data_IF_700620729429
#
_entry.id   IF_700620729429
#
_cell.length_a   1.000
_cell.length_b   1.000
_cell.length_c   1.000
_cell.angle_alpha   90.00
_cell.angle_beta   90.00
_cell.angle_gamma   90.00
#
_symmetry.space_group_name_H-M   'P 1'
#
loop_
_entity.id
_entity.type
_entity.pdbx_description
1 polymer ?
#
# COMPACT_ATOMS: atom_id res chain seq x y z
N UNK A 1 -3.96 -2.31 -29.86
CA UNK A 1 -3.79 -2.12 -29.56
C UNK A 1 -3.68 -2.77 -28.24
N UNK A 2 -3.93 -3.04 -28.35
CA UNK A 2 -3.70 -3.50 -28.02
C UNK A 2 -2.58 -3.26 -26.47
N UNK A 3 -2.83 -3.43 -27.24
CA UNK A 3 -1.73 -2.58 -26.10
C UNK A 3 -1.67 -2.81 -24.62
N UNK A 4 -2.77 -3.55 -24.04
CA UNK A 4 -2.84 -3.94 -22.82
C UNK A 4 -3.26 -5.11 -22.57
N UNK A 5 -2.31 -6.03 -21.90
CA UNK A 5 -2.58 -7.29 -21.40
C UNK A 5 -3.28 -7.17 -20.21
N UNK A 6 -4.26 -8.12 -20.48
CA UNK A 6 -5.08 -8.28 -18.89
C UNK A 6 -4.10 -8.77 -18.12
N UNK A 7 -4.46 -8.55 -16.81
CA UNK A 7 -3.12 -8.62 -15.72
C UNK A 7 -3.64 -10.06 -15.34
N UNK A 8 -4.95 -10.91 -15.88
CA UNK A 8 -4.52 -12.02 -15.25
C UNK A 8 -3.75 -12.97 -16.32
N UNK A 9 -3.46 -12.29 -17.46
CA UNK A 9 -2.08 -13.14 -18.62
C UNK A 9 -0.97 -12.67 -18.20
N UNK A 10 -0.52 -12.17 -17.02
CA UNK A 10 0.65 -11.23 -16.89
C UNK A 10 1.06 -12.88 -15.73
N UNK A 11 2.50 -12.87 -15.63
CA UNK A 11 3.24 -13.58 -14.81
C UNK A 11 3.16 -12.84 -13.87
N UNK A 12 3.54 -13.32 -12.49
CA UNK A 12 4.23 -12.16 -11.40
C UNK A 12 5.79 -12.24 -11.28
N UNK A 13 5.98 -10.68 -11.55
CA UNK A 13 7.07 -10.47 -12.14
C UNK A 13 8.29 -10.34 -11.12
N UNK A 14 8.02 -10.96 -9.28
CA UNK A 14 8.71 -10.88 -8.72
C UNK A 14 8.39 -9.27 -7.47
N UNK A 15 8.30 -9.40 -6.29
CA UNK A 15 8.10 -8.28 -5.48
C UNK A 15 8.59 -6.62 -6.00
N UNK A 16 9.96 -6.81 -6.08
CA UNK A 16 10.58 -5.82 -6.55
C UNK A 16 9.99 -5.04 -7.75
N UNK A 17 9.39 -5.81 -8.50
CA UNK A 17 8.84 -5.55 -9.54
C UNK A 17 7.45 -5.32 -9.98
N UNK A 18 6.56 -5.02 -8.44
CA UNK A 18 5.63 -5.55 -8.36
C UNK A 18 5.27 -3.21 -8.55
N UNK A 19 4.18 -2.82 -9.36
CA UNK A 19 4.24 -1.85 -9.73
C UNK A 19 2.97 -1.50 -10.53
N UNK A 20 1.37 -1.17 -9.61
CA UNK A 20 0.21 -1.50 -10.32
C UNK A 20 -0.58 -0.50 -10.29
N UNK A 21 -1.80 0.29 -11.50
CA UNK A 21 -3.04 0.88 -11.21
C UNK A 21 -3.36 0.46 -10.83
N UNK A 22 -4.95 1.02 -10.13
CA UNK A 22 -5.69 0.74 -8.94
C UNK A 22 -6.52 -0.68 -9.89
N UNK A 23 -6.55 -0.18 -11.31
CA UNK A 23 -7.51 -1.69 -12.13
C UNK A 23 -6.84 -3.04 -12.03
N UNK A 24 -4.89 -2.40 -12.21
CA UNK A 24 -4.37 -3.91 -12.20
C UNK A 24 -4.07 -4.55 -10.74
N UNK A 25 -4.28 -3.26 -9.59
CA UNK A 25 -5.00 -4.06 -8.46
C UNK A 25 -5.37 -5.19 -8.30
N UNK A 26 -6.98 -4.35 -8.50
CA UNK A 26 -8.15 -5.37 -8.78
C UNK A 26 -8.33 -6.85 -9.09
N UNK A 27 -7.57 -6.69 -10.76
CA UNK A 27 -6.98 -7.87 -11.31
C UNK A 27 -6.24 -8.93 -10.65
N UNK A 28 -5.52 -8.53 -9.79
CA UNK A 28 -4.56 -9.36 -9.41
C UNK A 28 -4.77 -9.51 -8.10
N UNK A 29 -5.40 -8.98 -7.08
CA UNK A 29 -6.07 -9.47 -6.24
C UNK A 29 -7.30 -10.81 -6.45
N UNK A 30 -7.81 -10.70 -7.67
CA UNK A 30 -8.17 -11.61 -8.42
C UNK A 30 -7.56 -13.36 -9.10
N UNK A 31 -6.19 -12.92 -9.25
CA UNK A 31 -5.42 -13.57 -9.94
C UNK A 31 -4.62 -15.05 -8.88
N UNK A 32 -5.15 -16.25 -9.08
CA UNK A 32 -4.26 -17.28 -8.30
C UNK A 32 -2.70 -16.83 -8.10
N UNK A 33 -1.99 -16.84 -8.96
CA UNK A 33 -0.75 -16.66 -9.13
C UNK A 33 -0.17 -15.41 -8.14
N UNK A 34 -1.12 -14.35 -8.17
CA UNK A 34 -0.67 -13.24 -7.75
C UNK A 34 -1.36 -13.32 -6.20
N UNK A 35 -2.01 -13.87 -6.03
CA UNK A 35 -3.14 -14.28 -4.44
C UNK A 35 -1.91 -14.51 -3.74
N UNK A 36 -1.65 -16.10 -4.33
CA UNK A 36 -0.28 -16.65 -3.51
C UNK A 36 0.88 -15.91 -3.28
N UNK A 37 1.52 -15.44 -4.29
CA UNK A 37 2.33 -14.47 -3.90
C UNK A 37 2.28 -13.57 -2.81
N UNK A 38 1.09 -12.47 -3.07
CA UNK A 38 0.79 -11.49 -1.73
C UNK A 38 0.33 -12.35 -0.39
N UNK A 39 -0.42 -13.50 -0.58
CA UNK A 39 -1.19 -14.34 0.61
C UNK A 39 0.28 -14.57 1.82
N UNK A 40 1.49 -14.86 0.66
CA UNK A 40 2.33 -15.66 1.70
C UNK A 40 3.47 -14.45 2.29
N UNK A 41 3.47 -13.22 1.87
CA UNK A 41 4.31 -12.00 2.84
C UNK A 41 3.36 -10.70 3.49
N UNK A 42 4.35 -10.28 4.65
CA UNK A 42 3.45 -9.26 5.02
C UNK A 42 5.18 -8.04 4.42
N UNK A 43 4.81 -7.17 4.35
CA UNK A 43 5.22 -6.30 3.87
C UNK A 43 4.93 -4.39 4.05
N UNK A 44 5.75 -3.11 3.96
CA UNK A 44 6.07 -1.94 3.69
C UNK A 44 5.74 -1.69 2.05
N UNK A 45 4.60 -1.02 2.04
CA UNK A 45 4.26 -0.67 0.66
C UNK A 45 4.19 0.73 0.64
N UNK A 46 3.46 0.72 -0.37
CA UNK A 46 3.72 2.45 -1.22
C UNK A 46 2.79 2.79 -1.95
N UNK A 47 2.00 3.78 -1.60
CA UNK A 47 0.98 4.16 -2.71
C UNK A 47 1.71 5.31 -3.10
N UNK A 48 1.24 5.40 -4.53
CA UNK A 48 2.02 7.00 -5.30
C UNK A 48 1.03 7.68 -5.50
N UNK A 49 0.65 8.87 -5.59
CA UNK A 49 -0.67 9.63 -6.16
C UNK A 49 0.03 10.18 -7.58
N UNK A 50 0.29 9.66 -8.75
CA UNK A 50 0.84 10.38 -9.82
C UNK A 50 0.72 11.38 -10.35
N UNK A 51 -0.96 11.94 -9.94
CA UNK A 51 -0.60 13.15 -10.13
C UNK A 51 0.34 14.12 -9.69
N UNK A 52 0.28 13.96 -8.18
CA UNK A 52 0.99 15.23 -7.38
C UNK A 52 2.71 14.63 -6.81
N UNK A 53 2.64 13.46 -7.42
CA UNK A 53 4.11 12.76 -6.47
C UNK A 53 3.83 12.33 -5.47
N UNK A 54 2.68 12.48 -4.49
CA UNK A 54 2.85 12.57 -3.20
C UNK A 54 2.54 11.11 -2.93
N UNK A 55 3.28 10.46 -1.54
CA UNK A 55 3.62 9.29 -1.31
C UNK A 55 2.21 9.01 0.00
N UNK A 56 1.36 7.90 0.25
CA UNK A 56 1.79 7.20 1.71
C UNK A 56 1.73 5.77 1.74
N UNK A 57 2.44 6.13 2.93
CA UNK A 57 3.50 4.48 3.40
C UNK A 57 3.16 3.39 4.24
N UNK A 58 2.01 2.28 3.61
CA UNK A 58 1.91 1.58 4.65
C UNK A 58 2.22 0.54 5.09
N UNK A 59 1.83 -0.75 6.29
CA UNK A 59 2.46 -1.37 6.41
C UNK A 59 1.29 -2.68 6.58
N UNK A 60 0.95 -4.36 5.75
CA UNK A 60 0.80 -5.41 6.33
C UNK A 60 1.19 -6.32 7.27
N UNK A 61 0.70 -6.50 8.10
CA UNK A 61 1.21 -7.67 9.39
C UNK A 61 0.11 -8.39 10.00
N UNK A 62 0.81 -9.48 9.93
CA UNK A 62 0.01 -10.24 11.02
C UNK A 62 -0.68 -10.42 11.69
N UNK A 63 -2.10 -10.06 11.80
CA UNK A 63 -3.04 -9.67 13.09
C UNK A 63 -4.27 -9.98 12.93
N UNK A 64 -5.03 -10.09 13.75
CA UNK A 64 -6.51 -10.01 13.64
C UNK A 64 -6.94 -9.29 12.61
N UNK A 65 -7.27 -9.76 11.63
CA UNK A 65 -8.36 -9.85 10.55
C UNK A 65 -7.08 -9.06 9.48
N UNK A 66 -6.03 -9.69 9.44
CA UNK A 66 -5.01 -9.20 8.14
C UNK A 66 -4.11 -11.11 8.36
N UNK A 67 -4.64 -11.93 8.23
CA UNK A 67 -4.23 -13.01 7.85
C UNK A 67 -3.23 -13.60 6.88
N UNK A 68 -3.37 -12.93 6.09
CA UNK A 68 -3.18 -13.25 4.31
C UNK A 68 -2.18 -12.09 4.29
N UNK A 69 -1.54 -11.60 5.43
CA UNK A 69 -0.74 -10.35 5.18
C UNK A 69 -1.18 -9.43 3.94
N UNK A 70 -0.26 -9.18 3.01
CA UNK A 70 -0.30 -7.87 1.82
C UNK A 70 -1.38 -8.37 0.99
N UNK A 71 -1.84 -9.42 0.74
CA UNK A 71 -2.98 -9.77 -0.34
C UNK A 71 -4.25 -9.14 1.00
N UNK A 72 -4.48 -9.49 2.04
CA UNK A 72 -5.60 -9.53 2.97
C UNK A 72 -5.47 -7.48 3.13
N UNK A 73 -4.51 -6.87 2.71
CA UNK A 73 -4.48 -4.97 3.04
C UNK A 73 -4.96 -4.84 1.38
N UNK A 74 -4.16 -5.36 0.64
CA UNK A 74 -4.39 -4.73 -0.49
C UNK A 74 -5.75 -5.33 -1.43
N UNK A 75 -6.14 -6.37 -0.76
CA UNK A 75 -8.19 -6.40 -1.30
C UNK A 75 -8.59 -5.41 -0.85
N UNK A 76 -8.64 -5.00 0.57
CA UNK A 76 -9.31 -3.75 1.27
C UNK A 76 -9.12 -2.27 0.63
N UNK A 77 -7.55 -2.58 -0.40
CA UNK A 77 -7.84 -0.77 -1.41
C UNK A 77 -9.14 -1.63 -2.42
N UNK A 78 -8.50 -2.36 -2.65
CA UNK A 78 -9.30 -3.32 -3.99
C UNK A 78 -10.59 -3.12 -4.54
N UNK A 79 -11.48 -3.60 -3.43
CA UNK A 79 -12.62 -3.54 -3.13
C UNK A 79 -13.62 -2.82 -2.33
N UNK A 80 -12.51 -2.14 -0.85
CA UNK A 80 -13.60 -1.45 -0.40
C UNK A 80 -13.35 -0.41 0.11
N UNK A 81 -12.94 -0.05 1.69
CA UNK A 81 -12.19 1.35 2.03
C UNK A 81 -11.04 1.48 0.77
N UNK A 82 -11.11 2.64 -0.15
CA UNK A 82 -9.75 2.92 -0.88
C UNK A 82 -8.96 3.84 -0.36
N UNK A 83 -8.99 4.46 1.25
CA UNK A 83 -8.00 4.73 2.01
C UNK A 83 -7.67 3.94 3.07
N UNK A 84 -8.62 3.04 3.32
CA UNK A 84 -7.40 2.09 4.33
C UNK A 84 -7.66 3.17 5.41
N UNK A 85 -8.65 3.80 5.56
CA UNK A 85 -9.35 4.68 7.07
C UNK A 85 -8.51 5.73 7.30
N UNK A 86 -7.41 6.11 6.48
CA UNK A 86 -6.19 7.47 5.91
C UNK A 86 -7.28 8.87 5.91
N UNK A 87 -7.21 9.74 6.76
CA UNK A 87 -8.32 11.36 6.58
C UNK A 87 -8.13 11.63 5.32
N UNK A 88 -6.47 11.80 4.58
CA UNK A 88 -5.93 12.64 3.90
C UNK A 88 -6.90 11.84 2.52
N UNK A 89 -6.16 10.63 2.17
CA UNK A 89 -6.80 9.42 1.25
C UNK A 89 -8.10 9.91 1.05
N UNK A 90 -9.19 9.67 2.03
CA UNK A 90 -10.73 9.65 2.08
C UNK A 90 -10.92 11.01 1.56
N UNK A 91 -10.37 12.04 1.78
CA UNK A 91 -10.67 13.34 1.46
C UNK A 91 -10.55 13.37 -0.43
N UNK A 92 -9.68 12.66 -1.08
CA UNK A 92 -9.43 12.49 -2.18
C UNK A 92 -10.47 11.91 -3.30
N UNK A 93 -10.81 11.17 -2.35
CA UNK A 93 -12.48 10.48 -3.22
C UNK A 93 -11.85 9.60 -3.56
N UNK A 94 -12.74 8.16 -3.94
CA UNK A 94 -12.53 6.92 -4.50
C UNK A 94 -12.54 7.01 -6.34
N UNK A 95 -13.08 8.03 -6.64
CA UNK A 95 -12.63 7.74 -8.43
C UNK A 95 -11.07 8.99 -8.51
N UNK A 96 -11.09 9.60 -7.52
CA UNK A 96 -9.62 10.34 -7.66
C UNK A 96 -8.66 9.01 -7.61
N UNK A 97 -8.38 8.39 -6.27
CA UNK A 97 -7.46 7.24 -6.08
C UNK A 97 -7.78 6.32 -7.17
N UNK A 98 -8.40 5.89 -7.86
CA UNK A 98 -9.04 5.08 -8.86
C UNK A 98 -8.26 5.09 -9.89
N UNK A 99 -8.20 6.47 -10.24
CA UNK A 99 -7.36 7.18 -11.58
C UNK A 99 -6.41 7.80 -11.61
N UNK A 100 -5.75 7.65 -10.14
CA UNK A 100 -4.66 8.47 -9.82
C UNK A 100 -3.31 7.64 -9.19
N UNK A 101 -3.78 6.59 -8.86
CA UNK A 101 -2.86 5.90 -7.70
C UNK A 101 -2.33 4.49 -8.57
N UNK A 102 -0.95 4.51 -7.33
CA UNK A 102 -0.41 2.96 -8.03
C UNK A 102 0.17 2.69 -6.42
N UNK A 103 0.59 1.48 -6.53
CA UNK A 103 0.70 0.52 -5.77
C UNK A 103 2.12 0.26 -5.88
N UNK A 104 2.70 -0.09 -5.25
CA UNK A 104 4.20 -0.88 -5.14
C UNK A 104 5.09 -1.54 -3.56
N UNK A 105 5.47 -2.33 -3.77
CA UNK A 105 6.50 -2.95 -2.33
C UNK A 105 7.46 -1.86 -2.60
N UNK A 106 7.90 -1.91 -0.82
CA UNK A 106 9.03 -1.58 -0.40
C UNK A 106 9.99 -2.40 0.26
N UNK A 107 8.94 -3.05 1.00
CA UNK A 107 9.62 -3.95 1.41
C UNK A 107 9.15 -5.38 2.01
N UNK A 108 9.50 -6.57 1.88
CA UNK A 108 8.94 -7.69 2.00
C UNK A 108 9.44 -8.39 3.19
N UNK A 109 8.60 -8.99 4.33
CA UNK A 109 9.02 -9.80 5.23
C UNK A 109 8.18 -11.15 5.76
N UNK A 110 9.02 -12.12 6.31
CA UNK A 110 8.66 -13.71 6.09
C UNK A 110 7.32 -13.53 7.24
N UNK A 111 6.06 -14.19 7.29
CA UNK A 111 5.14 -14.12 7.43
C UNK A 111 5.23 -14.54 9.25
N UNK A 112 6.40 -14.83 9.70
CA UNK A 112 6.82 -14.61 10.96
C UNK A 112 7.49 -13.68 11.50
N UNK A 113 7.84 -12.79 10.69
CA UNK A 113 8.14 -11.01 11.38
C UNK A 113 7.46 -11.21 12.46
N UNK A 114 7.76 -9.82 13.41
CA UNK A 114 7.28 -9.40 14.31
C UNK A 114 6.70 -8.44 13.73
N UNK A 115 5.75 -7.52 14.01
CA UNK A 115 4.43 -6.36 14.07
C UNK A 115 5.42 -5.41 14.00
N UNK A 116 6.36 -5.00 15.25
CA UNK A 116 7.12 -3.83 15.97
C UNK A 116 8.33 -3.84 15.02
N UNK A 117 8.72 -4.72 14.17
CA UNK A 117 9.90 -4.84 12.88
C UNK A 117 9.28 -4.13 11.99
N UNK A 118 8.39 -4.58 11.24
CA UNK A 118 7.57 -4.02 10.01
C UNK A 118 6.66 -2.39 10.54
N UNK A 119 6.71 -2.48 11.54
CA UNK A 119 6.61 -0.68 12.02
C UNK A 119 7.65 -0.06 11.69
N UNK A 120 9.00 -0.44 12.59
CA UNK A 120 9.57 0.46 12.71
C UNK A 120 10.34 0.70 11.67
N UNK A 121 10.00 -0.12 10.15
CA UNK A 121 10.89 -0.07 8.96
C UNK A 121 9.30 0.69 7.76
N UNK A 122 8.58 0.61 8.62
CA UNK A 122 7.33 1.66 7.79
C UNK A 122 7.53 2.85 8.30
N UNK A 123 8.49 3.80 9.14
CA UNK A 123 8.39 5.09 9.62
C UNK A 123 9.48 5.53 9.42
N UNK A 124 10.75 4.23 9.34
CA UNK A 124 11.78 4.54 8.22
C UNK A 124 11.37 5.12 7.10
N UNK A 125 10.97 4.36 6.42
CA UNK A 125 10.37 4.74 4.76
C UNK A 125 9.47 6.27 5.10
N UNK A 126 8.35 5.94 5.96
CA UNK A 126 7.68 7.38 5.73
C UNK A 126 9.12 8.41 6.02
N UNK A 127 9.97 8.73 7.11
CA UNK A 127 11.12 9.56 7.27
C UNK A 127 11.90 10.05 6.01
N UNK A 128 12.13 9.06 5.35
CA UNK A 128 13.07 8.42 4.15
C UNK A 128 12.10 9.29 2.30
N UNK A 129 11.12 9.09 2.27
CA UNK A 129 10.28 9.34 1.69
C UNK A 129 9.48 10.91 2.12
N UNK A 130 9.41 11.41 3.33
CA UNK A 130 9.33 12.60 3.21
C UNK A 130 7.70 12.53 3.34
N UNK A 131 6.80 11.04 3.67
CA UNK A 131 5.71 10.90 3.23
C UNK A 131 4.53 12.05 4.41
N UNK A 132 5.29 12.22 5.68
CA UNK A 132 4.36 12.63 6.62
C UNK A 132 3.97 14.87 6.56
N UNK A 133 2.57 14.38 6.83
CA UNK A 133 2.31 15.44 6.65
C UNK A 133 2.20 16.34 7.72
N UNK A 134 3.11 17.53 7.33
CA UNK A 134 2.86 18.81 8.60
C UNK A 134 2.61 20.04 8.15
N UNK A 135 1.10 20.18 8.32
CA UNK A 135 0.44 21.15 8.12
C UNK A 135 1.06 22.69 8.19
N UNK A 136 2.23 22.65 9.46
CA UNK A 136 2.93 23.44 9.53
C UNK A 136 4.27 24.00 8.64
N UNK A 137 4.13 23.05 7.80
CA UNK A 137 5.56 23.03 6.53
C UNK A 137 4.47 24.62 5.39
N UNK A 138 6.07 25.19 5.21
CA UNK A 138 5.60 25.88 4.08
C UNK A 138 5.03 25.10 2.58
N UNK A 139 5.51 23.92 2.08
CA UNK A 139 4.65 23.27 1.49
C UNK A 139 4.45 22.19 1.62
N UNK A 140 3.21 21.79 2.41
CA UNK A 140 2.86 20.25 2.93
C UNK A 140 2.58 19.69 1.88
N UNK A 141 3.06 18.48 1.92
CA UNK A 141 3.07 17.67 1.48
C UNK A 141 2.58 15.91 1.75
N UNK A 142 2.31 14.73 1.19
CA UNK A 142 2.44 13.80 1.41
C UNK A 142 0.97 13.22 2.42
N UNK A 143 1.37 12.01 2.59
CA UNK A 143 -0.07 11.43 3.02
C UNK A 143 -0.62 10.68 4.27
N UNK A 144 0.48 10.52 4.99
CA UNK A 144 0.70 10.18 6.19
C UNK A 144 0.50 10.72 7.02
N UNK A 145 -0.27 10.74 8.04
CA UNK A 145 -0.63 11.71 9.30
C UNK A 145 0.49 11.49 10.27
N UNK A 146 1.18 12.30 11.47
CA UNK A 146 1.73 12.80 12.26
C UNK A 146 1.10 11.32 13.03
N UNK A 147 0.20 10.84 13.28
CA UNK A 147 -0.55 10.14 14.61
C UNK A 147 0.19 8.63 13.79
N UNK A 148 0.30 8.63 12.93
CA UNK A 148 0.45 6.87 12.72
C UNK A 148 1.93 7.20 12.25
N UNK A 149 2.52 8.21 12.01
CA UNK A 149 4.40 8.16 12.17
C UNK A 149 4.68 7.94 13.68
N UNK A 150 4.10 8.37 14.30
CA UNK A 150 3.88 8.18 16.11
C UNK A 150 2.96 6.92 16.43
N UNK A 151 3.34 6.30 15.63
CA UNK A 151 2.39 4.84 16.39
C UNK A 151 2.67 3.50 16.97
N UNK A 152 3.43 3.49 18.65
CA UNK A 152 4.26 1.96 17.94
C UNK A 152 3.47 0.58 18.47
N UNK A 153 2.41 0.84 18.30
CA UNK A 153 0.90 -0.08 17.94
C UNK A 153 1.01 -0.83 16.81
N UNK A 154 0.47 -1.92 16.55
CA UNK A 154 -0.21 -2.28 15.82
C UNK A 154 -1.60 -1.37 15.68
N UNK A 155 -1.88 -1.05 14.27
CA UNK A 155 -3.18 -0.49 14.02
C UNK A 155 -4.55 -1.57 13.85
N UNK A 156 -5.01 -1.42 14.91
CA UNK A 156 -6.36 -2.57 14.50
C UNK A 156 -6.86 -2.34 13.24
#
# INVERSE_FOLDING_TARGET
>A
HLSQSPISSLPFPGFENVRLTHRQLVAAVRNDTWKTALGNVQAVYLQTDRRTGWHYVGSAYSHKGAEQGLLSRWSEYAYGDHSGGNKRLKELGAKYIVDNFQYSILEIFDMRALPKDIINREHWWMDTLSSVYHSEDEHPHGYNSVAERNSDNPVE
#
